data_IF_015348341088
#
_entry.id   IF_015348341088
#
_cell.length_a   1.000
_cell.length_b   1.000
_cell.length_c   1.000
_cell.angle_alpha   90.00
_cell.angle_beta   90.00
_cell.angle_gamma   90.00
#
_symmetry.space_group_name_H-M   'P 1'
#
loop_
_entity.id
_entity.type
_entity.pdbx_description
1 polymer ?
#
# COMPACT_ATOMS: atom_id res chain seq x y z
N UNK A 1 -9.54 -1.74 3.11
CA UNK A 1 -9.19 -3.33 3.70
C UNK A 1 -8.59 -3.80 2.43
N UNK A 2 -7.10 -4.20 1.88
CA UNK A 2 -6.60 -4.48 0.64
C UNK A 2 -5.63 -5.69 1.30
N UNK A 3 -5.34 -6.30 0.02
CA UNK A 3 -4.32 -7.63 0.31
C UNK A 3 -5.10 -8.94 0.24
N UNK A 4 -4.12 -10.18 0.21
CA UNK A 4 -4.48 -11.55 -0.18
C UNK A 4 -5.77 -11.61 0.97
N UNK A 5 -5.18 -11.46 2.44
CA UNK A 5 -6.54 -11.67 3.74
C UNK A 5 -7.31 -11.22 3.41
N UNK A 6 -7.53 -10.28 2.93
CA UNK A 6 -8.82 -9.19 3.10
C UNK A 6 -10.24 -9.97 2.29
N UNK A 7 -9.75 -11.43 1.68
CA UNK A 7 -10.76 -12.36 1.03
C UNK A 7 -11.42 -13.48 2.36
N UNK A 8 -10.77 -12.94 3.11
CA UNK A 8 -11.15 -14.02 4.77
C UNK A 8 -12.32 -12.78 5.13
N UNK A 9 -13.60 -13.26 5.04
CA UNK A 9 -14.31 -12.65 6.10
C UNK A 9 -14.59 -12.79 7.46
N UNK A 10 -14.20 -13.76 7.83
CA UNK A 10 -13.43 -13.83 9.46
C UNK A 10 -12.40 -13.23 9.75
N UNK A 11 -11.25 -12.43 8.99
CA UNK A 11 -10.42 -11.70 9.15
C UNK A 11 -11.26 -10.44 9.35
N UNK A 12 -11.66 -9.97 8.14
CA UNK A 12 -12.10 -8.56 8.28
C UNK A 12 -13.51 -8.40 9.00
N UNK A 13 -14.42 -9.39 9.36
CA UNK A 13 -15.29 -9.10 10.95
C UNK A 13 -14.49 -8.67 12.11
N UNK A 14 -12.85 -9.61 12.09
CA UNK A 14 -12.50 -9.41 13.47
C UNK A 14 -12.04 -7.92 13.74
N UNK A 15 -11.31 -7.72 12.28
CA UNK A 15 -10.41 -5.87 12.46
C UNK A 15 -11.70 -4.92 12.53
N UNK A 16 -12.72 -5.34 11.84
CA UNK A 16 -14.11 -4.48 11.57
C UNK A 16 -14.63 -4.13 13.31
N UNK A 17 -14.74 -5.17 14.25
CA UNK A 17 -15.35 -5.31 15.76
C UNK A 17 -14.21 -4.06 16.55
N UNK A 18 -12.86 -4.21 16.19
CA UNK A 18 -11.80 -3.26 16.84
C UNK A 18 -11.95 -1.60 16.22
N UNK A 19 -12.19 -1.62 14.79
CA UNK A 19 -11.31 0.03 14.73
C UNK A 19 -12.74 0.17 13.63
N UNK A 20 -14.18 -0.57 13.72
CA UNK A 20 -14.91 0.00 12.80
C UNK A 20 -15.98 0.92 13.26
N UNK A 21 -15.80 1.63 14.71
CA UNK A 21 -15.92 2.71 14.95
C UNK A 21 -14.96 4.08 14.74
N UNK A 22 -14.09 4.16 14.07
CA UNK A 22 -13.00 5.00 13.55
C UNK A 22 -13.96 5.60 12.46
N UNK A 23 -14.33 4.65 11.49
CA UNK A 23 -14.80 5.16 9.86
C UNK A 23 -15.50 4.25 9.55
N UNK A 24 -16.54 4.34 8.45
CA UNK A 24 -16.67 3.27 7.38
C UNK A 24 -15.51 2.05 6.77
N UNK A 25 -15.83 1.02 6.88
CA UNK A 25 -14.75 -0.15 6.33
C UNK A 25 -15.31 -0.32 5.00
N UNK A 26 -14.57 -0.03 3.97
CA UNK A 26 -14.65 -0.80 2.27
C UNK A 26 -13.59 -2.05 2.03
N UNK A 27 -13.90 -2.83 1.77
CA UNK A 27 -12.78 -3.90 1.25
C UNK A 27 -13.07 -4.49 -0.34
N UNK A 28 -11.67 -4.21 -0.34
CA UNK A 28 -11.22 -4.61 -2.06
C UNK A 28 -10.45 -5.34 -1.69
N UNK A 29 -10.73 -6.65 -1.56
CA UNK A 29 -9.76 -8.15 -1.71
C UNK A 29 -8.72 -8.11 -2.53
N UNK A 30 -7.27 -8.71 -2.28
CA UNK A 30 -6.34 -9.13 -3.15
C UNK A 30 -5.76 -7.80 -3.35
N UNK A 31 -4.59 -7.75 -4.91
CA UNK A 31 -4.25 -6.64 -4.80
C UNK A 31 -4.09 -5.91 -6.85
N UNK A 32 -3.53 -4.93 -6.94
CA UNK A 32 -3.66 -4.34 -8.45
C UNK A 32 -1.96 -4.39 -8.96
N UNK A 33 -1.40 -4.98 -8.52
CA UNK A 33 -0.05 -4.44 -8.96
C UNK A 33 0.37 -4.31 -9.93
N UNK A 34 0.45 -5.42 -10.89
CA UNK A 34 0.44 -5.24 -12.62
C UNK A 34 -0.15 -4.00 -13.03
N UNK A 35 -1.70 -3.83 -12.61
CA UNK A 35 -2.11 -2.74 -13.49
C UNK A 35 -1.46 -1.49 -12.60
N UNK A 36 -1.28 -1.35 -11.19
CA UNK A 36 -0.53 -0.15 -11.00
C UNK A 36 1.01 0.25 -11.40
N UNK A 37 1.56 -0.84 -11.93
CA UNK A 37 3.11 -0.90 -12.37
C UNK A 37 3.01 0.15 -14.08
N UNK A 38 1.82 -1.07 -15.12
CA UNK A 38 1.74 -0.62 -16.12
C UNK A 38 1.28 1.08 -15.95
N UNK A 39 -0.01 1.44 -14.74
CA UNK A 39 -0.54 2.73 -15.14
C UNK A 39 0.75 3.82 -14.53
N UNK A 40 1.47 3.22 -13.48
CA UNK A 40 2.94 4.32 -12.89
C UNK A 40 3.53 4.47 -14.43
N UNK A 41 3.91 3.54 -15.39
CA UNK A 41 4.79 3.56 -16.87
C UNK A 41 4.11 4.52 -17.34
N UNK A 42 2.92 4.60 -17.37
CA UNK A 42 1.79 4.80 -18.24
C UNK A 42 1.77 6.42 -18.16
N UNK A 43 2.16 6.84 -17.23
CA UNK A 43 1.40 8.25 -16.42
C UNK A 43 3.26 9.17 -16.53
N UNK A 44 4.08 8.05 -16.66
CA UNK A 44 5.56 9.00 -17.20
C UNK A 44 5.32 8.99 -18.74
N UNK A 45 5.39 7.76 -19.41
CA UNK A 45 5.34 8.34 -21.04
C UNK A 45 4.65 9.03 -21.64
N UNK A 46 3.08 9.31 -20.60
CA UNK A 46 2.38 10.46 -21.03
C UNK A 46 2.78 12.14 -20.38
N UNK A 47 3.65 12.12 -19.84
CA UNK A 47 4.43 13.14 -19.36
C UNK A 47 3.07 13.98 -18.17
N UNK A 48 2.07 12.62 -18.02
CA UNK A 48 1.46 12.82 -16.46
C UNK A 48 2.21 12.97 -15.25
N UNK A 49 3.16 12.33 -14.98
CA UNK A 49 4.34 12.63 -13.82
C UNK A 49 5.69 12.51 -14.30
N UNK A 50 6.51 13.11 -13.29
CA UNK A 50 8.11 12.86 -13.59
C UNK A 50 8.82 11.89 -13.34
N UNK A 51 9.41 11.38 -13.95
CA UNK A 51 10.32 10.16 -12.90
C UNK A 51 11.17 10.71 -11.88
N UNK A 52 11.35 9.90 -10.62
CA UNK A 52 12.26 10.10 -9.26
C UNK A 52 13.57 9.38 -9.80
N UNK A 53 14.65 9.92 -9.10
CA UNK A 53 15.60 9.42 -9.14
C UNK A 53 15.97 8.50 -7.56
N UNK A 54 16.66 7.62 -7.91
CA UNK A 54 16.56 6.43 -6.41
C UNK A 54 18.21 7.10 -6.18
N UNK A 55 17.80 7.60 -4.40
CA UNK A 55 19.46 8.12 -4.65
C UNK A 55 20.38 6.75 -3.65
N UNK A 56 19.62 5.74 -3.71
CA UNK A 56 21.00 4.60 -2.93
C UNK A 56 21.28 4.64 -1.85
N UNK A 57 20.78 5.70 -1.22
CA UNK A 57 21.27 5.75 0.22
C UNK A 57 19.91 5.36 1.39
N UNK A 58 20.45 4.39 2.26
CA UNK A 58 19.23 4.53 3.43
C UNK A 58 18.74 5.09 4.39
N UNK A 59 17.28 5.64 4.00
CA UNK A 59 16.53 6.78 5.46
C UNK A 59 16.59 6.35 6.31
N UNK A 60 17.30 5.15 6.93
CA UNK A 60 17.22 5.02 8.26
C UNK A 60 18.67 4.72 8.81
N UNK A 61 19.44 5.55 8.17
CA UNK A 61 21.01 5.50 8.80
C UNK A 61 21.31 7.00 10.07
N UNK A 62 20.21 7.30 10.28
CA UNK A 62 19.57 8.14 11.21
C UNK A 62 19.93 7.86 12.89
N UNK A 63 19.27 5.96 12.61
CA UNK A 63 18.81 5.58 13.76
C UNK A 63 20.29 4.93 14.63
N UNK A 64 20.51 5.10 15.58
CA UNK A 64 21.48 4.66 16.40
C UNK A 64 20.74 3.12 16.84
N UNK A 65 21.28 1.87 16.85
CA UNK A 65 20.52 0.75 17.29
C UNK A 65 21.36 0.30 18.56
N UNK A 66 20.56 0.10 20.08
CA UNK A 66 20.54 -0.47 20.74
C UNK A 66 20.60 -1.73 20.78
N UNK A 67 21.33 -2.27 20.99
CA UNK A 67 21.56 -4.06 21.38
C UNK A 67 20.29 -4.67 22.62
#
# INVERSE_FOLDING_TARGET
>A
MTGGVSNSKRFVDKVKEYAGWVAPFIVYGGDFEMEALASGAIRYLTGAEAPKEYTGVPVWSGFSFEP
#
